data_IF_901930676746
#
_entry.id   IF_901930676746
#
_cell.length_a   1.000
_cell.length_b   1.000
_cell.length_c   1.000
_cell.angle_alpha   90.00
_cell.angle_beta   90.00
_cell.angle_gamma   90.00
#
_symmetry.space_group_name_H-M   'P 1'
#
loop_
_entity.id
_entity.type
_entity.pdbx_description
1 polymer ?
#
# COMPACT_ATOMS: atom_id res chain seq x y z
N UNK A 1 0.06 -11.03 35.83
CA UNK A 1 -0.10 -10.77 34.68
C UNK A 1 0.66 -12.26 33.60
N UNK A 2 -0.55 -12.99 33.85
CA UNK A 2 -0.54 -14.60 33.31
C UNK A 2 0.36 -14.20 31.94
N UNK A 3 1.76 -15.27 31.38
CA UNK A 3 1.86 -15.42 30.44
C UNK A 3 1.27 -16.24 29.44
N UNK A 4 0.87 -17.51 29.22
CA UNK A 4 -0.08 -17.80 28.88
C UNK A 4 -1.69 -16.71 28.30
N UNK A 5 -1.93 -15.50 28.77
CA UNK A 5 -2.52 -14.47 28.23
C UNK A 5 -1.34 -13.29 26.77
N UNK A 6 -0.32 -13.53 27.39
CA UNK A 6 0.32 -12.72 26.53
C UNK A 6 0.59 -13.61 24.99
N UNK A 7 1.41 -14.83 25.28
CA UNK A 7 1.14 -15.44 24.30
C UNK A 7 0.25 -15.79 23.34
N UNK A 8 -0.64 -15.80 23.77
CA UNK A 8 -2.58 -15.45 23.42
C UNK A 8 -2.45 -14.68 22.10
N UNK A 9 -2.19 -13.42 22.71
CA UNK A 9 -2.27 -12.28 22.09
C UNK A 9 -1.19 -12.01 20.80
N UNK A 10 0.33 -12.22 21.09
CA UNK A 10 0.72 -12.28 20.08
C UNK A 10 0.40 -13.25 18.71
N UNK A 11 0.20 -14.73 19.33
CA UNK A 11 -0.30 -15.66 18.10
C UNK A 11 -1.47 -14.95 17.43
N UNK A 12 -2.34 -14.63 18.27
CA UNK A 12 -3.67 -13.97 17.01
C UNK A 12 -3.09 -12.71 16.59
N UNK A 13 -1.91 -11.68 16.73
CA UNK A 13 -2.03 -11.19 15.82
C UNK A 13 -1.01 -11.34 14.78
N UNK A 14 0.10 -12.01 14.80
CA UNK A 14 0.39 -12.71 13.66
C UNK A 14 -0.47 -13.50 12.76
N UNK A 15 -1.26 -14.53 13.36
CA UNK A 15 -2.65 -14.61 12.52
C UNK A 15 -3.56 -13.55 11.50
N UNK A 16 -3.67 -12.46 12.37
CA UNK A 16 -4.40 -11.11 11.78
C UNK A 16 -3.60 -10.76 10.49
N UNK A 17 -2.19 -10.20 11.07
CA UNK A 17 -1.06 -10.11 10.14
C UNK A 17 -1.15 -10.94 8.61
N UNK A 18 -1.06 -11.72 9.19
CA UNK A 18 -1.12 -12.73 7.52
C UNK A 18 -2.27 -12.83 6.61
N UNK A 19 -3.40 -12.95 7.81
CA UNK A 19 -5.55 -12.71 6.96
C UNK A 19 -4.98 -11.51 6.21
N UNK A 20 -4.26 -10.82 7.00
CA UNK A 20 -4.76 -9.42 5.67
C UNK A 20 -3.35 -8.50 5.01
N UNK A 21 -2.09 -9.66 4.70
CA UNK A 21 -1.26 -9.69 3.90
C UNK A 21 -1.89 -10.01 2.98
N UNK A 22 -2.55 -11.65 3.37
CA UNK A 22 -3.28 -11.98 2.35
C UNK A 22 -4.36 -11.44 1.44
N UNK A 23 -4.93 -10.48 2.21
CA UNK A 23 -6.52 -9.98 1.52
C UNK A 23 -5.77 -8.99 0.90
N UNK A 24 -4.59 -8.15 1.23
CA UNK A 24 -3.92 -6.95 0.34
C UNK A 24 -3.64 -7.65 -0.79
N UNK A 25 -2.76 -8.96 -1.20
CA UNK A 25 -2.61 -9.72 -2.21
C UNK A 25 -3.77 -10.36 -3.27
N UNK A 26 -4.84 -10.51 -2.94
CA UNK A 26 -6.37 -10.83 -3.17
C UNK A 26 -6.57 -9.37 -4.02
N UNK A 27 -7.05 -7.97 -3.27
CA UNK A 27 -7.00 -6.87 -3.47
C UNK A 27 -6.08 -6.74 -4.93
N UNK A 28 -4.71 -6.75 -4.55
CA UNK A 28 -3.96 -6.38 -5.88
C UNK A 28 -4.15 -7.29 -6.94
N UNK A 29 -4.97 -8.60 -7.38
CA UNK A 29 -4.95 -9.24 -8.44
C UNK A 29 -6.46 -9.02 -8.86
N UNK A 30 -6.99 -8.14 -8.34
CA UNK A 30 -8.50 -7.61 -8.90
C UNK A 30 -7.96 -5.84 -9.37
N UNK A 31 -7.40 -5.96 -10.71
CA UNK A 31 -6.43 -4.90 -11.68
C UNK A 31 -7.09 -4.72 -13.13
N UNK A 32 -7.04 -3.84 -13.55
CA UNK A 32 -7.23 -3.00 -15.00
C UNK A 32 -6.05 -2.90 -15.07
N UNK A 33 -5.15 -3.56 -16.20
CA UNK A 33 -4.01 -3.05 -16.72
C UNK A 33 -4.20 -1.78 -17.34
N UNK A 34 -3.41 -1.13 -16.78
CA UNK A 34 -2.91 0.30 -17.56
C UNK A 34 -1.55 0.56 -17.28
N UNK A 35 -1.23 1.55 -17.91
CA UNK A 35 0.32 2.11 -17.88
C UNK A 35 0.72 2.22 -16.23
N UNK A 36 0.05 2.68 -15.16
CA UNK A 36 -0.08 2.48 -13.61
C UNK A 36 -1.49 0.92 -13.49
N UNK A 37 -1.27 0.17 -13.18
CA UNK A 37 -2.18 -0.75 -12.88
C UNK A 37 -3.52 -0.23 -11.83
N UNK A 38 -4.88 0.28 -12.76
CA UNK A 38 -5.65 0.22 -11.32
C UNK A 38 -6.47 -1.17 -10.42
N UNK A 39 -6.10 -0.89 -9.33
CA UNK A 39 -6.05 -2.01 -8.16
C UNK A 39 -7.24 -1.68 -7.12
N UNK A 40 -7.82 -2.84 -6.67
CA UNK A 40 -8.21 -2.99 -5.46
C UNK A 40 -7.37 -2.42 -4.04
N UNK A 41 -5.71 -2.56 -4.19
CA UNK A 41 -4.50 -2.55 -3.53
C UNK A 41 -4.54 -1.78 -2.04
N UNK A 42 -5.17 -0.70 -2.87
CA UNK A 42 -5.23 1.22 -1.74
C UNK A 42 -6.43 0.40 -0.82
N UNK A 43 -7.41 -0.10 -1.29
CA UNK A 43 -8.30 -0.43 -0.02
C UNK A 43 -8.52 -1.39 0.88
N UNK A 44 -7.43 -2.25 0.28
CA UNK A 44 -6.83 -3.61 1.30
C UNK A 44 -5.91 -3.04 2.42
N UNK A 45 -5.03 -2.24 1.65
CA UNK A 45 -4.04 -1.09 2.34
C UNK A 45 -4.65 -0.39 3.47
N UNK A 46 -5.95 0.55 3.42
CA UNK A 46 -6.23 0.97 3.80
C UNK A 46 -7.39 0.39 5.28
N UNK A 47 -7.82 -0.75 4.67
CA UNK A 47 -8.28 -1.41 5.69
C UNK A 47 -7.88 -2.48 6.65
N UNK A 48 -6.65 -3.11 6.07
CA UNK A 48 -5.77 -3.52 6.89
C UNK A 48 -5.27 -2.49 7.95
N UNK A 49 -4.91 -1.11 8.35
CA UNK A 49 -4.49 -0.10 8.96
C UNK A 49 -5.67 0.16 9.61
N UNK A 50 -7.13 0.43 8.99
CA UNK A 50 -8.43 0.90 9.73
C UNK A 50 -8.92 -0.24 10.79
N UNK A 51 -8.71 -1.28 10.39
CA UNK A 51 -9.28 -2.57 11.20
C UNK A 51 -7.99 -3.04 12.03
N UNK A 52 -6.96 -3.04 11.99
CA UNK A 52 -5.90 -3.62 12.90
C UNK A 52 -4.94 -2.63 13.99
N UNK A 53 -5.50 -1.63 12.89
CA UNK A 53 -4.56 -0.16 13.69
C UNK A 53 -3.14 0.20 13.04
N UNK A 54 -2.63 1.31 13.21
CA UNK A 54 -1.73 1.63 12.30
C UNK A 54 -0.67 0.50 12.92
N UNK A 55 0.04 0.29 13.96
CA UNK A 55 0.92 -0.80 13.98
C UNK A 55 0.89 -1.94 13.07
N UNK A 56 -0.40 -2.48 13.10
CA UNK A 56 -0.76 -4.61 12.81
C UNK A 56 -1.05 -4.33 11.23
N UNK A 57 -1.46 -3.20 11.15
CA UNK A 57 -1.87 -2.53 9.66
C UNK A 57 -0.62 -2.85 8.97
N UNK A 58 0.51 -1.67 9.00
CA UNK A 58 1.96 -1.71 8.66
C UNK A 58 2.63 -2.77 8.79
N UNK A 59 2.95 -3.79 9.71
CA UNK A 59 3.14 -4.88 9.40
C UNK A 59 2.54 -5.77 8.40
N UNK A 60 1.21 -6.01 8.09
CA UNK A 60 0.73 -6.86 7.12
C UNK A 60 0.84 -6.35 5.71
N UNK A 61 1.18 -4.90 5.41
CA UNK A 61 1.71 -4.53 4.18
C UNK A 61 3.06 -4.96 4.09
N UNK A 62 3.80 -4.53 5.23
CA UNK A 62 5.21 -5.11 5.08
C UNK A 62 6.02 -6.33 4.62
N UNK A 63 4.55 -7.58 5.22
CA UNK A 63 4.78 -8.74 5.00
C UNK A 63 4.33 -8.95 3.44
N UNK A 64 3.32 -8.22 3.33
CA UNK A 64 2.46 -8.50 1.91
C UNK A 64 4.16 -8.06 0.64
N UNK A 65 4.65 -6.94 0.88
CA UNK A 65 5.73 -6.61 0.17
C UNK A 65 7.06 -7.58 -0.08
N UNK A 66 6.98 -8.52 1.25
CA UNK A 66 8.37 -9.05 1.23
C UNK A 66 7.97 -10.75 0.48
N UNK A 67 6.36 -10.84 0.80
CA UNK A 67 6.34 -11.91 0.36
C UNK A 67 6.49 -12.07 -1.25
N UNK A 68 6.00 -10.66 -1.97
CA UNK A 68 6.56 -10.20 -3.76
C UNK A 68 7.68 -9.84 -3.78
N UNK A 69 8.92 -9.77 -3.05
CA UNK A 69 9.81 -9.53 -2.97
C UNK A 69 10.54 -11.22 -3.19
N UNK A 70 10.59 -12.18 -2.32
CA UNK A 70 10.47 -13.35 -2.51
C UNK A 70 10.15 -13.96 -3.86
N UNK A 71 9.17 -13.21 -4.64
CA UNK A 71 9.00 -13.81 -5.83
C UNK A 71 7.78 -14.76 -6.31
N UNK A 72 6.51 -14.86 -4.91
CA UNK A 72 5.62 -14.55 -4.59
C UNK A 72 4.42 -13.83 -5.79
N UNK A 73 3.48 -14.52 -6.84
CA UNK A 73 2.82 -13.47 -7.44
C UNK A 73 1.52 -12.72 -6.60
N UNK A 74 1.91 -11.80 -5.84
CA UNK A 74 1.26 -11.20 -5.31
C UNK A 74 1.14 -9.94 -5.59
N UNK A 75 1.93 -9.95 -6.29
CA UNK A 75 1.63 -7.87 -6.70
C UNK A 75 0.39 -8.17 -8.13
N UNK A 76 0.31 -7.14 -8.49
CA UNK A 76 -1.09 -6.67 -9.73
C UNK A 76 -0.26 -7.41 -11.12
N UNK A 77 -1.17 -7.99 -11.75
CA UNK A 77 -1.27 -9.27 -12.97
C UNK A 77 -0.55 -10.67 -12.29
N UNK A 78 -0.58 -10.57 -10.98
CA UNK A 78 -0.16 -11.62 -10.90
C UNK A 78 1.24 -12.14 -10.86
N UNK A 79 2.21 -10.93 -10.70
CA UNK A 79 3.52 -10.36 -10.73
C UNK A 79 4.42 -10.75 -9.39
N UNK A 80 5.94 -11.18 -9.57
CA UNK A 80 6.51 -10.68 -8.01
C UNK A 80 7.83 -10.65 -8.52
N UNK A 81 8.99 -10.79 -7.19
CA UNK A 81 10.36 -10.53 -7.32
C UNK A 81 10.62 -8.82 -7.57
N UNK A 82 11.99 -8.82 -7.53
CA UNK A 82 12.88 -7.61 -7.36
C UNK A 82 12.42 -7.16 -7.84
N UNK A 83 12.26 -7.60 -9.38
CA UNK A 83 12.01 -6.49 -11.19
C UNK A 83 10.49 -5.93 -10.50
N UNK A 84 10.10 -5.98 -10.23
CA UNK A 84 8.45 -5.43 -9.91
C UNK A 84 8.70 -4.12 -9.08
N UNK A 85 9.34 -4.44 -8.14
CA UNK A 85 9.72 -3.46 -7.10
C UNK A 85 10.75 -2.44 -7.98
N UNK A 86 11.95 -2.70 -8.54
CA UNK A 86 12.63 -1.55 -9.63
C UNK A 86 12.43 -1.29 -10.52
N UNK A 87 10.92 -1.99 -10.98
CA UNK A 87 9.99 -1.18 -12.27
C UNK A 87 9.21 0.20 -12.12
N UNK A 88 8.27 0.35 -12.88
CA UNK A 88 7.99 1.64 -13.14
C UNK A 88 6.75 1.69 -11.81
N UNK A 89 5.92 0.59 -11.68
CA UNK A 89 5.02 0.41 -10.56
C UNK A 89 5.33 0.21 -8.93
N UNK A 90 6.87 0.21 -9.15
CA UNK A 90 7.15 0.14 -7.38
C UNK A 90 7.36 1.41 -6.55
N UNK A 91 7.28 2.16 -6.65
CA UNK A 91 7.27 3.27 -6.01
C UNK A 91 5.74 3.22 -4.99
N UNK A 92 4.73 2.79 -6.35
CA UNK A 92 3.74 2.89 -5.48
C UNK A 92 3.20 1.64 -4.62
N UNK A 93 4.18 0.49 -4.50
CA UNK A 93 4.29 -0.44 -3.58
C UNK A 93 4.95 -0.07 -2.75
N UNK A 94 6.03 0.72 -2.24
CA UNK A 94 6.93 1.47 -1.47
C UNK A 94 5.78 2.35 -1.05
N UNK A 95 5.29 2.98 -1.59
CA UNK A 95 4.12 4.35 -1.47
C UNK A 95 3.15 3.62 -0.56
N UNK A 96 2.64 2.20 -0.34
CA UNK A 96 1.35 1.88 0.49
C UNK A 96 2.25 1.39 1.69
N UNK A 97 3.39 1.59 1.50
CA UNK A 97 4.20 1.33 3.23
C UNK A 97 4.32 2.78 3.81
N UNK A 98 4.75 3.81 2.96
CA UNK A 98 4.69 4.85 3.73
C UNK A 98 3.24 5.59 3.74
N UNK A 99 2.48 5.50 3.48
CA UNK A 99 1.07 5.71 3.83
C UNK A 99 0.52 4.80 5.17
N UNK A 100 0.63 3.53 5.50
CA UNK A 100 0.87 2.99 6.39
C UNK A 100 1.33 3.44 7.74
N UNK A 101 2.31 3.47 7.54
CA UNK A 101 3.27 4.06 8.61
C UNK A 101 3.07 5.67 8.87
N UNK A 102 2.79 6.48 7.86
CA UNK A 102 2.07 7.53 8.11
C UNK A 102 0.97 7.56 9.19
N UNK A 103 -0.21 6.76 8.80
CA UNK A 103 -1.10 6.43 9.16
C UNK A 103 -0.90 6.50 10.53
N UNK A 104 -0.39 5.50 10.93
CA UNK A 104 0.46 4.93 12.13
C UNK A 104 0.97 6.20 13.34
N UNK A 105 2.09 6.79 12.54
CA UNK A 105 2.18 8.19 12.99
C UNK A 105 1.07 8.96 13.33
N UNK A 106 -0.07 9.42 12.76
CA UNK A 106 -1.23 10.01 12.84
C UNK A 106 -1.88 9.21 14.06
N UNK A 107 -2.08 7.98 14.08
CA UNK A 107 -3.15 7.57 14.97
C UNK A 107 -2.23 7.73 16.29
N UNK A 108 -0.54 7.32 16.59
CA UNK A 108 -0.57 7.60 18.39
C UNK A 108 0.33 9.16 18.11
N UNK A 109 -0.61 9.58 17.50
CA UNK A 109 -0.15 11.51 18.12
C UNK A 109 -1.90 12.01 18.18
N UNK A 110 -2.76 11.41 17.61
CA UNK A 110 -4.16 12.13 17.42
C UNK A 110 -4.80 10.95 17.86
N UNK A 111 -4.49 9.55 18.31
CA UNK A 111 -5.35 8.83 19.13
C UNK A 111 -6.30 8.09 17.69
N UNK A 112 -7.19 7.17 18.12
CA UNK A 112 -8.53 6.34 17.31
C UNK A 112 -9.83 6.89 17.00
N UNK A 113 -9.72 7.83 16.27
CA UNK A 113 -11.17 8.64 16.07
C UNK A 113 -11.95 7.88 14.29
N UNK A 114 -12.51 8.22 14.14
CA UNK A 114 -13.40 7.71 12.75
C UNK A 114 -13.15 9.01 11.97
N UNK A 115 -12.69 10.67 12.24
CA UNK A 115 -11.93 11.46 11.87
C UNK A 115 -10.88 11.55 11.61
N UNK A 116 -10.12 10.88 12.60
CA UNK A 116 -8.89 10.73 12.25
C UNK A 116 -8.43 10.20 11.40
N UNK A 117 -8.91 8.75 11.52
CA UNK A 117 -9.10 7.65 10.14
C UNK A 117 -9.07 8.09 8.87
N UNK A 118 -10.39 8.96 9.01
CA UNK A 118 -10.46 9.59 7.72
C UNK A 118 -9.31 9.96 6.88
N UNK A 119 -8.70 11.31 7.57
CA UNK A 119 -8.29 12.62 7.57
C UNK A 119 -6.87 11.87 7.23
N UNK A 120 -6.43 10.45 7.61
CA UNK A 120 -4.70 9.92 8.02
C UNK A 120 -5.17 9.20 6.19
N UNK A 121 -6.15 8.71 6.18
CA UNK A 121 -6.51 7.88 4.87
C UNK A 121 -5.91 8.83 3.78
N UNK A 122 -6.66 10.09 3.55
CA UNK A 122 -6.12 11.06 2.66
C UNK A 122 -5.21 11.36 2.29
N UNK A 123 -4.26 11.89 3.44
CA UNK A 123 -3.23 11.94 3.72
C UNK A 123 -2.07 11.01 2.96
N UNK A 124 -2.70 9.38 3.77
CA UNK A 124 -1.62 8.43 3.26
C UNK A 124 -1.94 8.09 1.49
N UNK A 125 -3.04 8.40 0.81
CA UNK A 125 -3.18 8.35 -0.46
C UNK A 125 -2.56 9.70 -1.44
N UNK A 126 -2.41 11.00 -0.49
CA UNK A 126 -1.50 11.88 -1.25
C UNK A 126 -0.11 11.47 -0.48
N UNK A 127 0.52 10.89 -0.12
CA UNK A 127 1.90 10.19 -0.16
C UNK A 127 2.26 9.18 -1.37
N UNK A 128 1.51 7.96 -1.00
CA UNK A 128 1.31 7.25 -2.26
C UNK A 128 1.46 7.48 -3.47
N UNK A 129 0.18 8.71 -4.23
CA UNK A 129 0.42 8.99 -5.00
C UNK A 129 1.80 10.11 -5.36
N UNK A 130 2.28 10.95 -4.70
CA UNK A 130 3.90 12.02 -4.62
C UNK A 130 5.07 10.53 -4.54
N UNK A 131 4.81 9.71 -3.73
CA UNK A 131 6.25 8.64 -4.08
C UNK A 131 5.99 8.09 -5.50
N UNK A 132 4.91 7.71 -5.33
CA UNK A 132 4.71 6.61 -6.73
C UNK A 132 5.01 7.21 -8.25
N UNK A 133 4.62 8.34 -7.92
CA UNK A 133 4.70 9.39 -9.30
C UNK A 133 6.41 9.74 -9.20
N UNK A 134 6.69 10.43 -8.07
CA UNK A 134 8.25 10.98 -8.32
C UNK A 134 8.93 9.60 -9.09
N UNK A 135 8.66 8.11 -8.14
CA UNK A 135 9.82 7.13 -8.63
C UNK A 135 9.10 6.73 -9.84
N UNK A 136 7.74 6.61 -10.62
CA UNK A 136 7.61 6.36 -12.30
C UNK A 136 8.31 7.34 -12.67
N UNK A 137 8.33 8.67 -12.60
CA UNK A 137 9.02 9.70 -13.45
C UNK A 137 10.52 9.35 -13.60
N UNK A 138 11.66 8.84 -12.25
CA UNK A 138 12.83 8.52 -12.13
C UNK A 138 13.22 7.53 -13.19
N UNK A 139 12.20 6.21 -13.05
CA UNK A 139 12.52 4.76 -13.38
C UNK A 139 11.92 5.11 -15.16
N UNK A 140 11.24 5.72 -15.25
CA UNK A 140 10.72 5.47 -16.76
C UNK A 140 11.54 6.56 -17.66
N UNK A 141 11.98 7.97 -16.82
CA UNK A 141 12.95 8.93 -17.85
C UNK A 141 14.11 7.62 -18.58
N UNK A 142 14.92 6.49 -17.12
CA UNK A 142 15.52 6.11 -17.82
C UNK A 142 15.47 4.77 -18.85
N UNK A 143 14.03 4.85 -19.28
CA UNK A 143 13.75 3.63 -19.84
C UNK A 143 13.75 4.09 -21.55
N UNK A 144 12.49 4.94 -20.99
CA UNK A 144 11.77 5.74 -22.10
C UNK A 144 11.80 7.17 -22.78
N UNK A 145 12.63 7.66 -21.87
CA UNK A 145 12.61 9.23 -22.25
C UNK A 145 12.35 10.15 -20.83
N UNK A 146 12.34 11.22 -21.20
CA UNK A 146 11.98 12.52 -19.61
C UNK A 146 10.63 12.69 -20.41
N UNK A 147 9.51 12.69 -19.59
CA UNK A 147 8.42 13.05 -19.40
C UNK A 147 7.79 13.56 -18.51
N UNK A 148 6.92 14.82 -19.35
CA UNK A 148 6.54 16.19 -18.28
C UNK A 148 5.76 15.81 -17.49
N UNK A 149 6.00 16.35 -15.97
CA UNK A 149 4.81 16.03 -14.89
C UNK A 149 3.72 16.18 -15.17
N UNK A 150 2.97 16.58 -16.23
CA UNK A 150 1.46 17.16 -16.32
C UNK A 150 1.43 15.63 -16.57
N UNK A 151 2.35 15.33 -18.04
CA UNK A 151 1.25 13.83 -18.66
C UNK A 151 1.67 12.71 -17.70
N UNK A 152 2.79 12.37 -16.34
CA UNK A 152 2.77 11.61 -15.80
C UNK A 152 1.53 11.54 -14.70
N UNK A 153 1.09 12.96 -14.47
CA UNK A 153 0.17 12.90 -13.58
C UNK A 153 -1.34 12.40 -13.89
N UNK A 154 -1.50 13.04 -15.66
CA UNK A 154 -2.67 12.44 -16.48
C UNK A 154 -2.84 11.08 -16.33
N UNK A 155 -1.50 9.87 -16.18
CA UNK A 155 -1.57 9.01 -16.26
C UNK A 155 -1.66 7.77 -14.84
N UNK A 156 -1.01 8.67 -13.80
CA UNK A 156 -1.11 8.03 -12.69
C UNK A 156 -1.41 8.55 -11.32
N UNK A 157 -2.02 9.82 -11.64
CA UNK A 157 -3.15 9.76 -10.02
C UNK A 157 -4.19 10.47 -10.94
N UNK A 158 -4.70 11.12 -11.98
CA UNK A 158 -5.89 12.01 -12.32
C UNK A 158 -6.86 10.62 -12.24
N UNK A 159 -7.00 9.97 -12.94
CA UNK A 159 -7.67 8.61 -13.27
C UNK A 159 -7.96 8.01 -11.74
N UNK A 160 -7.00 8.00 -10.97
CA UNK A 160 -7.26 7.14 -9.84
C UNK A 160 -7.77 8.07 -8.47
N UNK A 161 -7.65 9.57 -8.81
CA UNK A 161 -8.56 10.29 -7.38
C UNK A 161 -9.77 9.84 -6.95
N UNK A 162 -10.96 9.83 -8.52
CA UNK A 162 -11.92 9.52 -7.86
C UNK A 162 -12.73 8.47 -7.34
N UNK A 163 -12.11 6.64 -8.44
CA UNK A 163 -12.02 5.85 -7.64
C UNK A 163 -11.97 5.78 -6.65
N UNK A 164 -10.31 5.68 -5.90
CA UNK A 164 -10.03 5.71 -4.37
C UNK A 164 -10.66 6.56 -3.65
N UNK A 165 -11.01 7.24 -3.51
CA UNK A 165 -11.65 8.44 -3.08
C UNK A 165 -13.14 7.72 -3.00
N UNK A 166 -13.89 6.90 -3.64
CA UNK A 166 -15.34 5.57 -3.33
C UNK A 166 -14.62 5.27 -2.57
N UNK A 167 -13.55 4.12 -2.75
CA UNK A 167 -13.03 3.09 -2.06
C UNK A 167 -12.87 3.67 -0.62
#
# INVERSE_FOLDING_TARGET
MNTTTMQQNKTRDIVFIGIFAALIAICSWISIPTTVPFTLQTMGVFTAVGLLGGKRGSLAVLVYILLGLVGLPVFAGFSGGVGVLFGTTGGYIIGFLASALLMWGIETICGRGKIVLAVSMVLGLVVCYAIGTFWFMAVYAKTSGAVGLGTVLGWCVIPFIIPDLIK
#
